data_IF_393290232800
#
_entry.id   IF_393290232800
#
_cell.length_a   1.000
_cell.length_b   1.000
_cell.length_c   1.000
_cell.angle_alpha   90.00
_cell.angle_beta   90.00
_cell.angle_gamma   90.00
#
_symmetry.space_group_name_H-M   'P 1'
#
loop_
_entity.id
_entity.type
_entity.pdbx_description
1 polymer ?
#
# COMPACT_ATOMS: atom_id res chain seq x y z
N UNK A 1 28.28 -24.26 3.41
CA UNK A 1 27.10 -25.50 3.32
C UNK A 1 26.84 -25.41 2.40
N UNK A 2 25.83 -26.63 1.23
CA UNK A 2 25.39 -26.59 0.26
C UNK A 2 23.48 -27.00 0.70
N UNK A 3 22.54 -26.85 -0.09
CA UNK A 3 21.41 -26.61 0.38
C UNK A 3 21.06 -27.95 1.10
N UNK A 4 21.87 -29.54 0.32
CA UNK A 4 21.43 -30.48 0.91
C UNK A 4 22.32 -30.93 2.71
N UNK A 5 23.23 -30.22 2.58
CA UNK A 5 23.89 -30.50 3.46
C UNK A 5 23.42 -29.94 4.50
N UNK A 6 22.33 -28.24 4.60
CA UNK A 6 21.85 -27.79 5.21
C UNK A 6 20.47 -28.91 5.83
N UNK A 7 19.75 -28.95 4.50
CA UNK A 7 18.62 -29.75 4.78
C UNK A 7 18.98 -31.42 5.72
N UNK A 8 19.50 -31.90 5.75
CA UNK A 8 20.03 -33.12 6.04
C UNK A 8 20.20 -32.49 7.52
N UNK A 9 20.82 -31.56 7.94
CA UNK A 9 21.39 -30.54 8.86
C UNK A 9 20.04 -30.85 9.75
N UNK A 10 19.34 -29.77 9.02
CA UNK A 10 18.00 -29.06 9.68
C UNK A 10 17.00 -30.60 10.29
N UNK A 11 17.40 -31.11 9.66
CA UNK A 11 16.19 -32.98 9.49
C UNK A 11 16.97 -33.92 10.76
N UNK A 12 18.03 -33.47 11.01
CA UNK A 12 18.47 -34.41 12.13
C UNK A 12 18.34 -33.46 13.68
N UNK A 13 18.42 -32.11 13.09
CA UNK A 13 17.96 -31.99 14.32
C UNK A 13 16.78 -31.00 14.64
N UNK A 14 15.76 -31.77 14.70
CA UNK A 14 14.20 -31.61 15.01
C UNK A 14 14.15 -32.13 16.42
N UNK A 15 13.74 -31.04 16.94
CA UNK A 15 13.32 -31.48 18.33
C UNK A 15 12.64 -32.47 18.96
N UNK A 16 11.45 -33.11 18.33
CA UNK A 16 10.31 -33.98 18.68
C UNK A 16 10.16 -34.43 17.17
N UNK A 17 8.89 -35.42 17.55
CA UNK A 17 7.97 -36.08 16.61
C UNK A 17 6.50 -35.26 16.51
N UNK A 18 6.63 -34.11 17.05
CA UNK A 18 5.09 -32.69 17.66
C UNK A 18 5.38 -32.04 15.90
N UNK A 19 4.56 -31.83 15.11
CA UNK A 19 5.00 -31.12 14.11
C UNK A 19 5.05 -29.55 14.64
N UNK A 20 4.16 -28.90 15.53
CA UNK A 20 4.18 -27.42 15.90
C UNK A 20 5.77 -28.09 16.56
N UNK A 21 6.01 -28.07 17.57
CA UNK A 21 7.50 -27.88 17.74
C UNK A 21 8.81 -27.92 17.08
N UNK A 22 8.75 -29.04 16.19
CA UNK A 22 9.24 -28.86 14.72
C UNK A 22 9.30 -27.80 13.82
N UNK A 23 8.06 -27.02 13.45
CA UNK A 23 7.63 -25.96 12.86
C UNK A 23 8.52 -24.45 13.37
N UNK A 24 8.04 -24.79 14.82
CA UNK A 24 8.74 -23.64 15.70
C UNK A 24 10.39 -23.59 15.44
N UNK A 25 11.00 -24.75 15.78
CA UNK A 25 12.59 -24.86 15.55
C UNK A 25 12.70 -24.34 14.11
N UNK A 26 12.05 -24.85 13.32
CA UNK A 26 12.34 -24.76 11.81
C UNK A 26 12.22 -23.49 11.24
N UNK A 27 11.54 -22.52 11.97
CA UNK A 27 10.73 -21.01 11.67
C UNK A 27 12.17 -20.86 12.48
N UNK A 28 11.98 -20.52 13.31
CA UNK A 28 13.58 -20.06 14.17
C UNK A 28 15.14 -19.96 13.26
N UNK A 29 15.15 -21.45 12.79
CA UNK A 29 16.27 -21.18 12.49
C UNK A 29 16.50 -20.89 10.94
N UNK A 30 15.19 -20.83 10.18
CA UNK A 30 14.71 -20.05 8.73
C UNK A 30 15.16 -18.66 8.94
N UNK A 31 14.79 -18.21 9.89
CA UNK A 31 15.02 -16.11 10.39
C UNK A 31 16.49 -16.26 10.45
N UNK A 32 16.99 -17.23 11.04
CA UNK A 32 18.85 -17.28 11.13
C UNK A 32 19.58 -16.96 9.97
N UNK A 33 19.00 -18.19 9.29
CA UNK A 33 19.63 -18.37 7.74
C UNK A 33 19.14 -17.00 6.61
N UNK A 34 17.86 -16.44 7.14
CA UNK A 34 17.51 -14.99 6.51
C UNK A 34 18.40 -13.65 6.84
N UNK A 35 18.43 -13.66 8.25
CA UNK A 35 19.44 -12.62 8.59
C UNK A 35 20.56 -12.92 7.89
N UNK A 36 21.86 -14.37 8.17
CA UNK A 36 22.56 -14.14 7.46
C UNK A 36 22.91 -14.23 5.93
N UNK A 37 21.40 -14.03 5.44
CA UNK A 37 21.58 -13.89 3.61
C UNK A 37 21.92 -15.10 3.25
N UNK A 38 21.15 -16.29 3.87
CA UNK A 38 21.75 -17.60 3.50
C UNK A 38 20.16 -18.16 2.50
N UNK A 39 19.90 -17.69 1.72
CA UNK A 39 18.73 -18.07 1.15
C UNK A 39 18.63 -20.18 0.80
N UNK A 40 19.29 -20.38 0.57
CA UNK A 40 19.62 -21.66 0.92
C UNK A 40 19.04 -22.51 1.96
N UNK A 41 19.35 -21.77 3.26
CA UNK A 41 18.90 -22.27 4.40
C UNK A 41 17.42 -22.17 4.50
N UNK A 42 17.15 -20.43 4.55
CA UNK A 42 15.27 -20.32 4.71
C UNK A 42 14.49 -21.47 3.51
N UNK A 43 15.10 -21.82 2.54
CA UNK A 43 14.33 -22.78 1.29
C UNK A 43 14.32 -24.20 2.00
N UNK A 44 15.72 -24.57 2.59
CA UNK A 44 15.07 -25.64 3.34
C UNK A 44 14.67 -26.18 4.28
N UNK A 45 14.78 -24.73 5.35
CA UNK A 45 13.88 -25.31 6.26
C UNK A 45 12.04 -24.72 5.98
N UNK A 46 11.80 -24.27 4.78
CA UNK A 46 10.67 -23.94 4.18
C UNK A 46 9.91 -25.27 3.93
N UNK A 47 10.92 -26.15 3.39
CA UNK A 47 10.38 -27.33 2.15
C UNK A 47 10.55 -28.33 3.69
N UNK A 48 11.30 -28.16 4.55
CA UNK A 48 10.89 -29.53 5.87
C UNK A 48 9.56 -29.15 6.39
N UNK A 49 9.67 -27.69 6.91
CA UNK A 49 7.79 -27.21 7.55
C UNK A 49 6.62 -28.05 6.39
N UNK A 50 7.14 -27.92 5.25
CA UNK A 50 6.00 -28.48 4.64
C UNK A 50 5.82 -29.53 4.51
N UNK A 51 7.28 -30.61 4.66
CA UNK A 51 6.98 -32.45 4.42
C UNK A 51 6.72 -32.68 5.54
N UNK A 52 6.66 -32.01 6.72
CA UNK A 52 6.57 -32.63 7.93
C UNK A 52 5.02 -32.00 8.43
N UNK A 53 4.02 -31.30 7.55
CA UNK A 53 2.81 -31.26 7.94
C UNK A 53 1.82 -31.92 7.63
N UNK A 54 1.02 -32.41 9.02
CA UNK A 54 -0.12 -33.11 8.94
C UNK A 54 -0.79 -33.15 7.63
N UNK A 55 -1.50 -33.87 6.92
CA UNK A 55 -2.22 -34.15 5.98
C UNK A 55 -3.55 -33.07 6.04
N UNK A 56 -4.35 -33.29 7.61
CA UNK A 56 -5.57 -32.14 7.43
C UNK A 56 -5.08 -30.86 7.54
N UNK A 57 -3.49 -30.59 8.10
CA UNK A 57 -3.42 -29.46 8.11
C UNK A 57 -3.09 -28.60 6.48
N UNK A 58 -2.35 -29.81 5.86
CA UNK A 58 -1.75 -29.29 4.26
C UNK A 58 -3.36 -29.35 3.59
N UNK A 59 -4.28 -30.13 3.60
CA UNK A 59 -6.20 -29.90 3.19
C UNK A 59 -6.34 -28.64 3.45
N UNK A 60 -6.45 -28.41 5.16
CA UNK A 60 -6.95 -27.27 5.46
C UNK A 60 -6.26 -25.89 4.59
N UNK A 61 -4.59 -25.87 4.48
CA UNK A 61 -3.94 -24.64 3.58
C UNK A 61 -4.24 -24.42 2.53
N UNK A 62 -4.68 -25.63 1.65
CA UNK A 62 -5.03 -25.67 -0.18
C UNK A 62 -6.14 -24.86 0.32
N UNK A 63 -7.60 -25.86 1.21
CA UNK A 63 -8.90 -24.80 0.98
C UNK A 63 -8.78 -23.76 0.78
N UNK A 64 -7.87 -23.35 1.76
CA UNK A 64 -7.83 -21.93 1.80
C UNK A 64 -7.27 -20.97 0.89
N UNK A 65 -6.21 -21.40 0.36
CA UNK A 65 -5.45 -20.86 -0.56
C UNK A 65 -5.17 -21.13 -2.17
N UNK A 66 -5.69 -21.98 -2.36
CA UNK A 66 -5.99 -21.91 -3.93
C UNK A 66 -7.56 -22.25 -4.71
N UNK A 67 -7.57 -22.44 -5.99
CA UNK A 67 -9.21 -22.58 -6.22
C UNK A 67 -8.43 -23.68 -7.49
N UNK A 68 -9.49 -24.63 -7.95
CA UNK A 68 -9.21 -25.57 -8.53
C UNK A 68 -8.15 -26.28 -8.90
N UNK A 69 -7.01 -26.30 -7.77
CA UNK A 69 -5.78 -26.72 -7.81
C UNK A 69 -4.49 -25.52 -7.98
N UNK A 70 -4.86 -24.78 -8.36
CA UNK A 70 -4.42 -23.76 -8.50
C UNK A 70 -3.76 -22.54 -7.23
N UNK A 71 -2.86 -21.91 -7.01
CA UNK A 71 -2.41 -21.19 -5.33
C UNK A 71 -3.27 -19.92 -6.19
N UNK A 72 -3.78 -18.87 -5.11
CA UNK A 72 -3.92 -17.63 -5.72
C UNK A 72 -3.17 -16.98 -5.96
N UNK A 73 -1.88 -16.74 -5.77
CA UNK A 73 -0.93 -16.14 -6.33
C UNK A 73 -0.96 -15.96 -8.03
N UNK A 74 -0.90 -17.21 -8.58
CA UNK A 74 -0.91 -17.99 -9.88
C UNK A 74 -2.16 -17.60 -10.19
N UNK A 75 -3.06 -17.47 -9.38
CA UNK A 75 -4.34 -17.37 -10.16
C UNK A 75 -4.55 -15.92 -10.10
N UNK A 76 -4.03 -15.37 -9.17
CA UNK A 76 -4.43 -13.78 -9.52
C UNK A 76 -3.45 -13.16 -10.91
N UNK A 77 -2.30 -13.91 -11.13
CA UNK A 77 -1.17 -13.74 -12.39
C UNK A 77 -1.86 -13.50 -13.72
N UNK A 78 -2.73 -14.73 -13.67
CA UNK A 78 -4.21 -14.99 -14.64
C UNK A 78 -5.11 -13.82 -14.95
N UNK A 79 -5.43 -12.84 -13.78
CA UNK A 79 -6.53 -12.15 -13.71
C UNK A 79 -5.54 -10.77 -14.20
N UNK A 80 -4.48 -10.24 -13.79
CA UNK A 80 -3.31 -9.67 -14.44
C UNK A 80 -2.97 -9.71 -15.67
N UNK A 81 -2.37 -10.83 -15.91
CA UNK A 81 -2.42 -10.73 -17.35
C UNK A 81 -3.63 -10.44 -18.62
N UNK A 82 -4.90 -11.07 -18.41
CA UNK A 82 -5.93 -10.27 -18.60
C UNK A 82 -6.15 -8.72 -18.95
N UNK A 83 -5.57 -8.52 -17.57
CA UNK A 83 -6.14 -7.09 -17.42
C UNK A 83 -5.20 -5.82 -18.21
N UNK A 84 -4.12 -6.64 -18.20
CA UNK A 84 -2.45 -6.22 -19.45
C UNK A 84 -3.23 -6.25 -20.74
N UNK A 85 -3.88 -7.31 -20.93
CA UNK A 85 -4.00 -7.20 -22.47
C UNK A 85 -5.94 -6.93 -22.75
N UNK A 86 -6.32 -5.70 -21.45
CA UNK A 86 -7.97 -4.75 -21.58
C UNK A 86 -9.16 -5.95 -21.78
N UNK A 87 -8.67 -7.08 -21.51
CA UNK A 87 -9.80 -8.13 -21.49
C UNK A 87 -10.28 -8.74 -20.37
N UNK A 88 -10.96 -7.05 -20.35
CA UNK A 88 -11.98 -7.41 -19.19
C UNK A 88 -13.39 -8.35 -18.52
N UNK A 89 -14.03 -8.74 -19.88
CA UNK A 89 -14.74 -9.80 -19.91
C UNK A 89 -14.53 -11.02 -18.97
N UNK A 90 -13.26 -11.55 -19.76
CA UNK A 90 -12.72 -12.80 -19.12
C UNK A 90 -12.35 -12.55 -18.14
N UNK A 91 -11.63 -11.41 -17.41
CA UNK A 91 -10.94 -11.25 -15.99
C UNK A 91 -11.72 -11.05 -15.13
N UNK A 92 -13.03 -10.53 -15.43
CA UNK A 92 -14.29 -10.27 -14.04
C UNK A 92 -14.77 -11.57 -13.38
N UNK A 93 -15.07 -12.45 -14.11
CA UNK A 93 -15.50 -13.90 -13.43
C UNK A 93 -14.70 -14.58 -12.94
N UNK A 94 -12.80 -14.63 -13.08
CA UNK A 94 -12.31 -15.12 -12.20
C UNK A 94 -11.91 -14.11 -11.18
N UNK A 95 -11.98 -12.79 -11.23
CA UNK A 95 -11.57 -11.80 -10.25
C UNK A 95 -13.06 -11.94 -8.93
N UNK A 96 -13.65 -11.78 -9.71
CA UNK A 96 -14.70 -12.16 -8.55
C UNK A 96 -14.78 -13.86 -7.78
N UNK A 97 -14.29 -15.00 -8.22
CA UNK A 97 -14.16 -16.08 -7.88
C UNK A 97 -12.91 -16.18 -6.77
N UNK A 98 -11.69 -15.15 -7.35
CA UNK A 98 -11.18 -14.50 -6.23
C UNK A 98 -11.26 -14.31 -4.89
N UNK A 99 -12.02 -12.90 -5.10
CA UNK A 99 -12.93 -12.40 -4.22
C UNK A 99 -13.53 -13.09 -3.33
N UNK A 100 -14.71 -14.04 -3.88
CA UNK A 100 -15.34 -15.04 -3.14
C UNK A 100 -14.43 -15.63 -2.38
N UNK A 101 -13.46 -16.23 -2.67
CA UNK A 101 -12.74 -17.17 -1.76
C UNK A 101 -11.78 -16.60 -0.77
N UNK A 102 -11.52 -15.40 -1.08
CA UNK A 102 -10.52 -14.18 0.08
C UNK A 102 -11.86 -13.69 1.45
N UNK A 103 -12.98 -13.09 0.76
CA UNK A 103 -13.90 -13.18 1.73
C UNK A 103 -14.30 -14.30 2.59
N UNK A 104 -14.90 -15.81 1.83
CA UNK A 104 -15.37 -16.71 2.52
C UNK A 104 -14.29 -17.70 3.49
N UNK A 105 -12.70 -17.39 2.96
CA UNK A 105 -11.45 -17.68 3.73
C UNK A 105 -10.94 -16.77 5.00
N UNK A 106 -11.08 -15.31 4.88
CA UNK A 106 -10.34 -14.10 5.38
C UNK A 106 -11.02 -13.64 6.25
N UNK A 107 -12.03 -13.23 6.25
CA UNK A 107 -13.07 -12.44 7.11
C UNK A 107 -12.59 -12.08 8.04
N UNK A 108 -13.18 -11.03 8.50
CA UNK A 108 -13.20 -11.34 10.19
C UNK A 108 -13.74 -11.45 10.92
N UNK A 109 -13.19 -12.47 11.99
CA UNK A 109 -14.00 -13.17 12.89
C UNK A 109 -14.07 -12.03 14.19
N UNK A 110 -14.69 -12.89 15.33
CA UNK A 110 -15.21 -12.38 16.49
C UNK A 110 -13.53 -11.94 17.37
N UNK A 111 -13.10 -12.84 17.27
CA UNK A 111 -11.31 -12.69 17.93
C UNK A 111 -10.20 -12.39 17.13
N UNK A 112 -10.07 -12.80 16.11
CA UNK A 112 -9.29 -12.51 15.08
C UNK A 112 -9.81 -12.01 13.66
N UNK A 113 -8.63 -10.92 13.33
CA UNK A 113 -8.51 -10.58 11.64
C UNK A 113 -7.49 -10.91 11.00
N UNK A 114 -7.62 -11.13 9.60
CA UNK A 114 -6.44 -10.90 8.90
C UNK A 114 -6.11 -9.93 8.52
N UNK A 115 -4.87 -9.04 8.22
CA UNK A 115 -4.04 -7.88 7.70
C UNK A 115 -3.28 -8.50 6.39
N UNK A 116 -2.63 -7.83 5.42
CA UNK A 116 -2.28 -8.04 4.38
C UNK A 116 -1.25 -6.90 4.36
N UNK A 117 -0.13 -6.10 5.66
CA UNK A 117 0.60 -5.42 6.13
C UNK A 117 2.12 -6.52 5.30
N UNK A 118 2.44 -5.35 4.80
CA UNK A 118 3.94 -5.36 3.49
C UNK A 118 5.08 -5.57 4.34
N UNK A 119 4.94 -4.43 4.97
CA UNK A 119 6.37 -4.14 5.65
C UNK A 119 6.34 -3.62 7.34
N UNK A 120 7.98 -3.69 8.16
CA UNK A 120 7.20 -3.33 9.74
C UNK A 120 7.06 -1.41 9.67
N UNK A 121 7.08 -0.90 8.97
CA UNK A 121 6.71 0.40 9.21
C UNK A 121 5.09 0.30 9.02
N UNK A 122 4.23 -0.55 8.37
CA UNK A 122 2.69 -0.66 7.80
C UNK A 122 2.51 -1.46 9.20
N UNK A 123 2.95 -2.27 9.56
CA UNK A 123 2.78 -3.28 11.12
C UNK A 123 2.75 -1.87 11.93
N UNK A 124 3.70 -1.13 12.46
CA UNK A 124 3.57 -0.43 13.38
C UNK A 124 2.80 1.21 13.27
N UNK A 125 2.52 1.10 11.97
CA UNK A 125 1.46 2.13 11.79
C UNK A 125 0.30 1.93 12.11
N UNK A 126 -0.61 0.97 11.59
CA UNK A 126 -1.82 -0.07 11.68
C UNK A 126 -1.72 0.10 13.30
N UNK A 127 -0.92 -0.78 13.89
CA UNK A 127 -1.11 -0.91 15.49
C UNK A 127 -1.29 0.52 16.60
N UNK A 128 -0.37 1.43 15.66
CA UNK A 128 -0.78 2.88 16.22
C UNK A 128 -2.17 3.53 16.15
N UNK A 129 -2.19 3.49 14.74
CA UNK A 129 -3.61 3.97 14.32
C UNK A 129 -4.82 3.50 14.56
N UNK A 130 -4.89 2.15 14.40
CA UNK A 130 -5.82 0.80 14.46
C UNK A 130 -5.61 0.25 15.70
N UNK A 131 -5.79 0.33 17.18
CA UNK A 131 -5.58 -0.39 17.67
C UNK A 131 -6.64 -1.53 18.21
N UNK A 132 -5.90 -2.84 17.93
CA UNK A 132 -7.16 -3.66 17.98
C UNK A 132 -6.98 -4.88 19.22
N UNK A 133 -8.18 -5.32 20.00
CA UNK A 133 -7.87 -6.68 20.89
C UNK A 133 -8.02 -7.59 20.16
N UNK A 134 -8.05 -7.81 18.80
CA UNK A 134 -8.09 -8.93 18.28
C UNK A 134 -6.79 -9.76 18.00
N UNK A 135 -6.80 -10.86 17.70
CA UNK A 135 -5.49 -11.26 17.18
C UNK A 135 -5.05 -11.17 15.72
N UNK A 136 -4.00 -10.66 15.40
CA UNK A 136 -4.00 -9.95 14.11
C UNK A 136 -3.33 -11.27 13.62
N UNK A 137 -3.67 -12.08 12.34
CA UNK A 137 -3.07 -12.80 11.66
C UNK A 137 -2.54 -11.89 10.41
N UNK A 138 -1.62 -12.60 10.31
CA UNK A 138 -0.98 -12.08 8.75
C UNK A 138 -1.51 -12.51 7.48
N UNK A 139 -2.11 -11.79 6.58
CA UNK A 139 -2.72 -12.25 5.56
C UNK A 139 -1.68 -13.55 4.40
N UNK A 140 -2.02 -14.67 3.90
CA UNK A 140 -1.03 -15.27 3.01
C UNK A 140 -0.96 -14.54 2.17
N UNK A 141 -1.37 -13.84 1.80
CA UNK A 141 -1.30 -12.87 0.05
C UNK A 141 -1.42 -11.23 0.55
N UNK A 142 -1.11 -10.38 -0.53
CA UNK A 142 -1.28 -9.11 -1.00
C UNK A 142 -3.16 -9.44 -1.26
N UNK A 143 -4.00 -9.14 -0.02
CA UNK A 143 -5.56 -9.25 -0.84
C UNK A 143 -5.64 -8.15 -0.78
N UNK A 144 -5.35 -6.43 -0.48
CA UNK A 144 -5.67 -5.44 -0.72
C UNK A 144 -5.24 -5.02 -2.02
N UNK A 145 -3.68 -5.39 -2.53
CA UNK A 145 -3.86 -5.43 -3.87
C UNK A 145 -4.71 -6.52 -4.94
N UNK A 146 -5.13 -7.21 -4.89
CA UNK A 146 -5.88 -8.13 -5.13
C UNK A 146 -7.41 -7.47 -5.71
N UNK A 147 -7.71 -7.39 -4.40
CA UNK A 147 -9.56 -6.23 -4.60
C UNK A 147 -9.10 -5.53 -4.99
N UNK A 148 -8.47 -4.22 -4.87
CA UNK A 148 -8.06 -3.56 -6.13
C UNK A 148 -8.16 -3.30 -7.58
N UNK A 149 -7.94 -4.66 -7.63
CA UNK A 149 -7.79 -5.09 -9.21
C UNK A 149 -8.57 -5.14 -9.19
N UNK A 150 -9.25 -6.23 -8.44
CA UNK A 150 -11.26 -6.73 -8.88
C UNK A 150 -11.93 -5.37 -9.12
N UNK A 151 -11.55 -4.28 -8.16
CA UNK A 151 -12.55 -2.91 -8.16
C UNK A 151 -12.04 -2.55 -9.80
N UNK A 152 -11.14 -2.44 -10.15
CA UNK A 152 -10.72 -1.82 -11.23
C UNK A 152 -11.57 -2.14 -12.69
N UNK A 153 -11.48 -3.46 -12.55
CA UNK A 153 -12.07 -4.31 -13.43
C UNK A 153 -13.27 -4.14 -13.54
N UNK A 154 -13.90 -3.98 -12.62
CA UNK A 154 -15.47 -3.69 -12.43
C UNK A 154 -15.88 -2.13 -12.66
N UNK A 155 -15.05 -1.14 -12.88
CA UNK A 155 -15.32 0.10 -13.15
C UNK A 155 -15.05 0.08 -14.66
N UNK A 156 -13.99 -0.71 -15.23
CA UNK A 156 -13.84 -0.72 -16.65
C UNK A 156 -15.18 -1.64 -17.41
N UNK A 157 -15.78 -2.74 -16.09
CA UNK A 157 -16.82 -3.23 -16.85
C UNK A 157 -18.27 -2.42 -16.94
N UNK A 158 -18.15 -0.96 -16.22
CA UNK A 158 -19.22 -0.35 -16.18
C UNK A 158 -19.86 -0.23 -15.01
N UNK A 159 -19.46 -0.98 -13.56
CA UNK A 159 -20.07 -1.47 -12.95
C UNK A 159 -19.32 -0.62 -11.68
N UNK A 160 -19.00 0.97 -11.73
CA UNK A 160 -18.38 1.91 -10.76
C UNK A 160 -18.84 1.43 -9.07
N UNK A 161 -20.09 1.97 -9.03
CA UNK A 161 -20.71 1.80 -7.70
C UNK A 161 -20.53 0.15 -6.59
N UNK A 162 -20.21 -0.81 -7.91
CA UNK A 162 -20.39 -2.11 -7.46
C UNK A 162 -18.52 -2.41 -7.29
N UNK A 163 -17.85 -0.84 -7.15
CA UNK A 163 -16.28 -1.20 -7.00
C UNK A 163 -16.71 -0.77 -5.18
N UNK A 164 -17.35 -0.19 -5.01
CA UNK A 164 -17.16 0.58 -3.22
C UNK A 164 -16.63 -0.44 -2.58
N UNK A 165 -17.91 -1.38 -2.42
CA UNK A 165 -17.47 -2.48 -1.22
C UNK A 165 -16.26 -3.26 -1.33
N UNK A 166 -15.47 -3.90 -2.68
CA UNK A 166 -14.34 -4.11 -3.28
C UNK A 166 -13.50 -3.22 -2.36
N UNK A 167 -13.38 -2.21 -3.02
CA UNK A 167 -12.38 -1.11 -2.31
C UNK A 167 -12.31 -1.26 -0.59
N UNK A 168 -13.53 -0.64 -0.08
CA UNK A 168 -13.80 -0.91 1.60
C UNK A 168 -13.31 -2.08 1.84
N UNK A 169 -13.32 -3.47 1.13
CA UNK A 169 -12.90 -4.49 1.88
C UNK A 169 -11.29 -4.97 1.75
N UNK A 170 -11.02 -3.99 0.79
CA UNK A 170 -9.30 -3.91 0.18
C UNK A 170 -8.59 -3.09 1.65
N UNK A 171 -9.35 -2.00 2.02
CA UNK A 171 -9.00 -1.40 3.09
C UNK A 171 -8.79 -1.44 4.90
N UNK A 172 -10.13 -2.49 4.76
CA UNK A 172 -10.07 -3.11 5.82
C UNK A 172 -8.73 -4.52 5.91
N UNK A 173 -8.57 -5.36 4.49
CA UNK A 173 -7.10 -5.84 4.79
C UNK A 173 -5.45 -5.23 4.74
N UNK A 174 -5.73 -3.72 4.78
CA UNK A 174 -4.78 -2.63 4.84
C UNK A 174 -5.22 -1.18 5.17
N UNK A 175 -5.19 -1.38 6.59
CA UNK A 175 -5.89 0.01 6.41
C UNK A 175 -4.86 1.43 6.31
N UNK A 176 -3.82 0.81 6.61
CA UNK A 176 -2.52 2.14 6.31
C UNK A 176 -1.74 2.23 4.97
N UNK A 177 -2.53 0.87 3.83
CA UNK A 177 -2.21 1.05 2.39
C UNK A 177 -2.79 2.42 1.95
N UNK A 178 -2.58 3.64 1.00
CA UNK A 178 -3.30 4.68 0.21
C UNK A 178 -3.64 4.02 -0.93
N UNK A 179 -3.19 3.10 -1.66
CA UNK A 179 -3.74 2.49 -2.97
C UNK A 179 -5.23 2.42 -3.03
N UNK A 180 -5.64 1.49 -2.04
CA UNK A 180 -7.53 1.14 -2.15
C UNK A 180 -8.12 2.93 -2.00
N UNK A 181 -7.32 3.51 -1.37
CA UNK A 181 -8.18 4.51 -0.82
C UNK A 181 -7.95 5.81 -1.65
N UNK A 182 -7.21 5.68 -2.87
CA UNK A 182 -7.21 6.62 -4.31
C UNK A 182 -7.92 6.30 -4.46
N UNK A 183 -8.12 4.82 -5.46
CA UNK A 183 -9.04 4.08 -6.06
C UNK A 183 -10.66 4.43 -5.40
N UNK A 184 -10.72 4.29 -4.17
CA UNK A 184 -12.39 4.72 -3.93
C UNK A 184 -12.59 5.96 -3.85
N UNK A 185 -11.77 7.34 -3.99
CA UNK A 185 -11.61 8.52 -4.04
C UNK A 185 -11.55 8.85 -5.57
N UNK A 186 -11.36 8.05 -6.79
CA UNK A 186 -11.51 8.20 -7.82
C UNK A 186 -12.86 7.54 -8.23
N UNK A 187 -13.57 6.76 -7.84
CA UNK A 187 -14.61 6.22 -7.91
C UNK A 187 -15.61 7.66 -7.43
N UNK A 188 -15.58 8.15 -5.80
CA UNK A 188 -16.29 9.13 -5.79
C UNK A 188 -16.18 10.39 -6.49
N UNK A 189 -15.03 10.61 -6.95
CA UNK A 189 -15.05 11.71 -8.29
C UNK A 189 -16.02 11.30 -9.60
N UNK A 190 -16.05 10.02 -10.24
CA UNK A 190 -16.71 9.48 -11.00
C UNK A 190 -18.69 9.93 -10.96
N UNK A 191 -19.03 9.42 -9.52
CA UNK A 191 -20.20 9.91 -9.00
C UNK A 191 -20.73 11.18 -8.83
N UNK A 192 -19.22 11.89 -8.67
CA UNK A 192 -19.84 13.39 -8.12
C UNK A 192 -19.56 13.56 -6.35
N UNK A 193 -19.62 12.63 -5.83
CA UNK A 193 -20.05 12.65 -4.12
C UNK A 193 -18.89 13.59 -3.56
N UNK A 194 -19.44 14.67 -3.33
CA UNK A 194 -18.29 15.79 -2.76
C UNK A 194 -17.85 15.21 -1.30
N UNK A 195 -18.86 14.59 -0.45
CA UNK A 195 -18.75 14.54 1.16
C UNK A 195 -17.81 13.08 1.23
N UNK A 196 -17.72 12.42 0.89
CA UNK A 196 -17.49 10.88 0.29
C UNK A 196 -16.03 10.88 -0.17
N UNK A 197 -15.79 11.46 -0.83
CA UNK A 197 -14.11 12.22 -1.51
C UNK A 197 -13.20 13.13 -0.37
N UNK A 198 -13.98 14.05 0.18
CA UNK A 198 -13.50 14.70 1.57
C UNK A 198 -12.97 13.77 2.57
N UNK A 199 -14.15 12.79 2.91
CA UNK A 199 -14.22 11.69 3.70
C UNK A 199 -12.60 11.13 4.01
N UNK A 200 -12.52 10.26 2.67
CA UNK A 200 -11.89 9.41 1.97
C UNK A 200 -10.48 10.14 2.38
N UNK A 201 -10.35 11.54 1.08
CA UNK A 201 -9.00 12.46 1.04
C UNK A 201 -8.61 12.18 2.75
N UNK A 202 -9.10 12.65 3.73
CA UNK A 202 -8.80 13.01 4.84
C UNK A 202 -8.40 11.84 5.91
N UNK A 203 -9.36 10.60 5.81
CA UNK A 203 -8.69 9.38 5.87
C UNK A 203 -7.28 9.23 5.43
N UNK A 204 -7.06 9.52 3.84
CA UNK A 204 -5.49 8.96 3.35
C UNK A 204 -4.32 9.61 4.22
N UNK A 205 -4.93 10.82 4.15
CA UNK A 205 -3.86 12.33 4.53
C UNK A 205 -3.29 11.11 6.05
N UNK A 206 -3.65 10.75 6.88
CA UNK A 206 -3.61 10.32 8.20
C UNK A 206 -2.38 8.91 8.13
N UNK A 207 -2.62 8.86 6.69
CA UNK A 207 -2.04 7.20 6.49
C UNK A 207 -0.76 7.28 5.39
N UNK A 208 -0.62 8.53 4.81
CA UNK A 208 -0.23 9.20 3.86
C UNK A 208 1.86 9.62 4.63
N UNK A 209 1.90 8.03 3.67
CA UNK A 209 4.04 8.36 3.81
C UNK A 209 4.93 8.89 3.02
N UNK A 210 4.74 8.92 2.04
CA UNK A 210 5.66 9.80 0.88
C UNK A 210 4.72 10.91 0.52
N UNK A 211 5.33 11.86 -0.15
CA UNK A 211 5.53 13.24 -0.91
C UNK A 211 4.57 13.22 -1.54
N UNK A 212 4.97 12.10 -2.68
CA UNK A 212 3.44 11.64 -4.03
C UNK A 212 2.23 11.62 -3.20
N UNK A 213 2.06 10.88 -2.42
CA UNK A 213 0.72 10.46 -2.06
C UNK A 213 0.06 11.48 -1.44
N UNK A 214 0.57 12.32 -0.40
CA UNK A 214 0.29 14.09 0.30
C UNK A 214 0.26 14.28 -0.98
N UNK A 215 0.55 14.97 -1.99
CA UNK A 215 0.65 15.55 -2.83
C UNK A 215 -0.92 14.95 -4.02
N UNK A 216 -0.74 13.81 -3.93
CA UNK A 216 -2.25 13.11 -5.03
C UNK A 216 -3.38 13.85 -3.53
N UNK A 217 -3.34 13.84 -2.59
CA UNK A 217 -4.73 14.05 -1.59
C UNK A 217 -4.60 15.72 -2.11
N UNK A 218 -3.87 16.37 -1.77
CA UNK A 218 -4.52 17.57 -1.96
C UNK A 218 -4.58 17.86 -3.83
N UNK A 219 -4.04 17.06 -4.46
CA UNK A 219 -4.56 17.15 -5.65
C UNK A 219 -6.21 16.77 -6.14
N UNK A 220 -6.71 15.65 -5.23
CA UNK A 220 -8.08 15.03 -5.44
C UNK A 220 -8.79 16.25 -4.94
N UNK A 221 -8.18 16.71 -3.99
CA UNK A 221 -9.17 18.45 -3.18
C UNK A 221 -9.05 18.98 -4.27
N UNK A 222 -8.17 19.66 -5.14
CA UNK A 222 -8.29 20.70 -5.84
C UNK A 222 -9.12 20.15 -6.90
N UNK A 223 -9.30 19.02 -7.64
CA UNK A 223 -10.08 18.71 -8.68
C UNK A 223 -11.85 18.38 -8.33
N UNK A 224 -11.87 18.18 -6.99
CA UNK A 224 -13.38 18.54 -6.35
C UNK A 224 -13.52 19.99 -6.19
N UNK A 225 -12.94 20.68 -5.93
CA UNK A 225 -13.16 22.30 -5.90
C UNK A 225 -13.37 22.79 -6.96
N UNK A 226 -12.69 22.43 -7.89
CA UNK A 226 -12.50 22.59 -9.71
C UNK A 226 -13.88 22.30 -10.17
N UNK A 227 -14.68 21.01 -9.98
CA UNK A 227 -15.59 20.24 -10.37
C UNK A 227 -17.20 21.23 -9.64
N UNK A 228 -16.57 21.88 -8.57
CA UNK A 228 -17.86 22.64 -7.63
C UNK A 228 -17.64 24.28 -8.01
N UNK A 229 -16.75 24.50 -8.84
CA UNK A 229 -16.60 25.66 -9.18
C UNK A 229 -16.01 26.83 -8.05
N UNK A 230 -15.48 26.06 -7.15
CA UNK A 230 -14.53 26.81 -6.08
C UNK A 230 -13.16 27.46 -6.33
N UNK A 231 -13.48 27.92 -7.72
CA UNK A 231 -11.77 28.64 -8.51
C UNK A 231 -10.69 28.79 -7.24
N UNK A 232 -11.05 29.97 -6.42
CA UNK A 232 -10.04 29.65 -5.54
C UNK A 232 -9.17 29.07 -4.48
N UNK A 233 -10.19 28.10 -3.79
CA UNK A 233 -10.01 27.02 -3.36
C UNK A 233 -8.92 25.98 -4.31
N UNK A 234 -9.82 25.80 -5.16
CA UNK A 234 -8.70 24.84 -6.16
C UNK A 234 -7.41 24.68 -6.48
N UNK A 235 -7.11 26.63 -6.47
CA UNK A 235 -5.73 26.93 -6.36
C UNK A 235 -5.17 26.32 -5.57
N UNK A 236 -5.26 27.15 -4.59
CA UNK A 236 -5.23 26.64 -3.03
C UNK A 236 -4.34 25.13 -3.13
N UNK A 237 -5.59 24.01 -3.30
CA UNK A 237 -5.24 22.37 -2.99
C UNK A 237 -4.24 22.01 -4.26
N UNK A 238 -3.84 22.69 -5.30
CA UNK A 238 -3.20 22.13 -6.78
C UNK A 238 -1.33 23.12 -6.23
N UNK A 239 -2.20 24.27 -5.26
CA UNK A 239 -0.52 24.47 -5.20
C UNK A 239 -0.06 23.87 -3.84
N UNK A 240 -0.34 23.34 -3.20
CA UNK A 240 -0.53 22.48 -2.05
C UNK A 240 0.34 21.47 -2.46
N UNK A 241 -0.38 20.71 -3.43
CA UNK A 241 -0.01 19.40 -4.37
C UNK A 241 1.38 19.53 -4.70
N UNK A 242 1.51 20.96 -5.62
CA UNK A 242 3.14 21.18 -6.16
C UNK A 242 4.40 21.64 -5.41
N UNK A 243 4.03 22.19 -4.32
CA UNK A 243 5.04 21.91 -2.96
C UNK A 243 5.57 21.12 -2.18
N UNK A 244 4.66 19.87 -2.68
CA UNK A 244 4.96 18.25 -1.92
C UNK A 244 5.79 17.24 -2.80
N UNK A 245 5.20 17.54 -4.38
CA UNK A 245 5.82 17.09 -5.24
C UNK A 245 5.31 16.84 -6.53
N UNK A 246 6.00 17.40 -7.99
CA UNK A 246 5.91 17.77 -9.07
C UNK A 246 4.26 16.40 -10.00
N UNK A 247 3.14 17.20 -10.32
CA UNK A 247 1.99 16.54 -10.61
C UNK A 247 1.61 16.71 -11.80
N UNK A 248 1.76 15.55 -12.99
CA UNK A 248 2.17 16.22 -14.65
C UNK A 248 0.38 16.82 -14.96
N UNK A 249 -0.60 16.25 -14.39
CA UNK A 249 -2.07 16.95 -14.75
C UNK A 249 -2.32 18.67 -14.17
N UNK A 250 -1.77 18.99 -12.93
CA UNK A 250 -1.85 20.29 -12.32
C UNK A 250 -1.97 21.47 -13.23
N UNK A 251 -0.78 21.79 -13.96
CA UNK A 251 -0.62 22.67 -15.10
C UNK A 251 -2.05 22.84 -16.12
N UNK A 252 -2.55 21.40 -16.67
CA UNK A 252 -3.62 21.51 -17.18
C UNK A 252 -4.92 22.20 -16.72
N UNK A 253 -4.96 21.56 -15.39
CA UNK A 253 -6.15 21.44 -14.25
C UNK A 253 -5.83 23.29 -14.02
N UNK A 254 -4.98 23.86 -13.84
CA UNK A 254 -4.35 25.49 -13.31
C UNK A 254 -4.90 25.95 -14.67
N UNK A 255 -4.78 25.44 -15.80
CA UNK A 255 -5.13 26.32 -17.28
C UNK A 255 -6.69 26.23 -17.29
N UNK A 256 -7.50 24.74 -17.06
CA UNK A 256 -8.62 25.11 -16.91
C UNK A 256 -9.86 25.94 -16.23
N UNK A 257 -8.48 26.45 -15.23
CA UNK A 257 -9.50 27.01 -13.96
C UNK A 257 -9.27 28.75 -14.50
N UNK A 258 -8.13 29.06 -15.09
CA UNK A 258 -7.89 30.31 -15.36
C UNK A 258 -8.87 30.47 -16.50
N UNK A 259 -9.29 29.42 -17.34
CA UNK A 259 -10.40 30.09 -18.64
C UNK A 259 -11.41 29.97 -17.67
N UNK A 260 -12.33 29.22 -16.67
CA UNK A 260 -13.36 29.26 -16.23
C UNK A 260 -13.70 30.64 -15.31
N UNK A 261 -12.56 30.80 -14.82
CA UNK A 261 -12.18 32.44 -14.30
C UNK A 261 -12.56 33.74 -15.00
N UNK A 262 -12.08 33.24 -16.54
CA UNK A 262 -12.08 34.72 -17.42
C UNK A 262 -10.77 35.45 -16.94
N UNK A 263 -9.45 35.32 -15.99
CA UNK A 263 -8.89 35.79 -15.68
C UNK A 263 -7.43 34.88 -15.20
N UNK A 264 -6.13 35.65 -15.23
CA UNK A 264 -5.26 34.77 -14.70
C UNK A 264 -5.33 34.41 -13.58
N UNK A 265 -4.47 33.17 -13.35
CA UNK A 265 -4.72 32.93 -11.25
C UNK A 265 -3.71 33.61 -10.89
N UNK A 266 -4.31 34.27 -9.76
CA UNK A 266 -3.30 34.81 -8.65
C UNK A 266 -2.26 33.71 -7.97
N UNK A 267 -1.04 33.51 -7.83
CA UNK A 267 -0.56 32.38 -7.32
C UNK A 267 -0.31 32.78 -5.64
N UNK A 268 -1.41 32.09 -4.80
CA UNK A 268 -1.75 32.39 -3.41
C UNK A 268 -0.48 32.45 -2.20
N UNK A 269 -0.66 33.15 -1.43
CA UNK A 269 0.71 32.93 -0.29
C UNK A 269 0.70 31.68 0.27
N UNK A 270 1.32 31.01 0.92
CA UNK A 270 1.44 30.10 1.78
C UNK A 270 0.11 30.29 3.15
N UNK A 271 0.34 31.18 3.71
CA UNK A 271 -0.70 31.48 4.07
C UNK A 271 -1.94 30.98 3.96
N UNK A 272 -2.46 31.73 2.81
CA UNK A 272 -3.85 31.60 2.39
C UNK A 272 -4.32 30.09 1.98
N UNK A 273 -2.77 29.37 1.28
CA UNK A 273 -3.22 27.95 1.38
C UNK A 273 -3.19 27.17 2.66
N UNK A 274 -2.72 27.82 3.66
CA UNK A 274 -2.85 26.89 5.21
C UNK A 274 -4.52 27.62 5.40
N UNK A 275 -5.08 28.62 5.17
CA UNK A 275 -6.55 28.84 5.58
C UNK A 275 -7.54 28.37 4.77
N UNK A 276 -6.71 27.86 3.84
CA UNK A 276 -8.32 26.66 2.72
C UNK A 276 -8.11 25.95 3.23
N UNK A 277 -6.60 24.95 3.49
CA UNK A 277 -6.82 23.67 3.70
C UNK A 277 -7.98 23.74 4.96
N UNK A 278 -7.27 24.49 6.03
CA UNK A 278 -7.83 24.06 7.27
C UNK A 278 -9.41 24.50 7.41
N UNK A 279 -10.30 24.90 6.40
CA UNK A 279 -11.67 25.14 6.12
C UNK A 279 -12.08 23.97 5.80
N UNK A 280 -11.71 23.24 5.33
CA UNK A 280 -11.41 21.55 5.13
C UNK A 280 -11.02 20.49 5.98
N UNK A 281 -10.76 20.92 7.38
CA UNK A 281 -10.07 20.05 8.42
C UNK A 281 -8.76 19.34 7.78
N UNK A 282 -7.72 19.85 7.13
CA UNK A 282 -6.91 19.37 6.44
C UNK A 282 -5.77 20.24 7.04
N UNK A 283 -4.84 19.53 7.25
CA UNK A 283 -2.98 19.63 7.49
C UNK A 283 -2.47 19.96 6.64
N UNK A 284 -1.32 20.82 6.25
CA UNK A 284 -0.31 20.81 5.24
C UNK A 284 1.30 20.00 5.71
N UNK A 285 0.94 18.82 4.63
CA UNK A 285 1.95 17.98 5.27
C UNK A 285 1.83 16.74 5.66
N UNK A 286 2.79 15.70 6.19
CA UNK A 286 2.70 14.59 6.87
C UNK A 286 1.82 14.66 8.13
N UNK A 287 0.86 13.49 8.16
CA UNK A 287 0.48 13.29 9.84
C UNK A 287 1.11 13.16 10.79
N UNK A 288 1.78 13.59 11.83
CA UNK A 288 2.28 13.75 13.00
C UNK A 288 2.63 12.30 13.42
N UNK A 289 1.54 11.48 13.58
CA UNK A 289 1.89 10.32 14.28
C UNK A 289 2.44 9.19 13.18
N UNK A 290 2.67 9.89 11.67
CA UNK A 290 3.29 9.43 10.59
C UNK A 290 4.85 9.13 10.88
N UNK A 291 4.74 10.68 11.56
CA UNK A 291 6.58 11.22 11.85
C UNK A 291 6.91 10.69 12.89
N UNK A 292 6.15 10.55 13.81
CA UNK A 292 6.61 9.57 14.80
C UNK A 292 6.88 7.90 14.87
N UNK A 293 5.76 6.94 14.00
CA UNK A 293 6.28 5.94 13.93
C UNK A 293 7.49 5.74 13.15
N UNK A 294 7.66 6.36 12.26
CA UNK A 294 8.81 6.91 11.57
C UNK A 294 10.02 6.33 12.07
N UNK A 295 9.92 7.85 12.61
CA UNK A 295 10.80 8.27 14.18
C UNK A 295 11.47 7.49 14.84
N UNK A 296 10.56 6.56 15.90
CA UNK A 296 10.34 5.29 16.63
C UNK A 296 10.88 4.04 16.01
N UNK A 297 10.66 3.63 15.00
CA UNK A 297 11.18 2.33 13.81
C UNK A 297 12.65 2.68 13.59
N UNK A 298 13.30 4.03 13.10
CA UNK A 298 14.61 4.62 12.94
C UNK A 298 15.46 4.10 13.70
N UNK A 299 14.70 4.96 15.47
CA UNK A 299 15.25 4.27 16.35
C UNK A 299 15.51 3.18 17.15
N UNK A 300 14.56 2.49 16.93
CA UNK A 300 14.43 0.73 17.27
C UNK A 300 16.24 0.24 16.38
N UNK A 301 15.95 0.04 15.46
CA UNK A 301 16.69 -0.22 14.39
C UNK A 301 18.42 -0.13 14.63
N UNK A 302 18.32 1.65 14.70
CA UNK A 302 20.08 1.90 15.61
C UNK A 302 19.87 1.43 16.47
N UNK A 303 19.13 1.26 17.40
CA UNK A 303 20.15 0.90 18.84
C UNK A 303 19.72 -1.06 18.70
N UNK A 304 19.38 -1.59 17.78
CA UNK A 304 19.65 -2.56 17.55
C UNK A 304 20.68 -3.21 16.47
N UNK A 305 21.24 -2.14 15.99
CA UNK A 305 22.31 -2.66 15.39
C UNK A 305 22.46 -2.81 13.83
N UNK A 306 20.71 -2.76 13.75
CA UNK A 306 20.03 -2.77 12.27
C UNK A 306 20.66 -1.66 11.22
N UNK A 307 21.47 -1.57 10.61
CA UNK A 307 21.94 -0.53 9.49
C UNK A 307 21.11 -0.67 8.64
N UNK A 308 20.66 -1.58 7.63
CA UNK A 308 19.94 -1.94 6.41
C UNK A 308 18.25 -1.35 6.60
N UNK A 309 18.07 -1.74 7.69
CA UNK A 309 16.50 -1.30 8.26
C UNK A 309 16.36 -0.08 9.01
N UNK A 310 17.18 0.37 9.52
CA UNK A 310 17.77 1.74 9.84
C UNK A 310 17.28 2.67 8.83
N UNK A 311 18.25 2.50 8.13
CA UNK A 311 18.44 3.66 6.65
C UNK A 311 16.79 3.48 6.16
N UNK A 312 16.24 2.48 5.63
CA UNK A 312 15.08 2.51 5.12
C UNK A 312 14.05 3.52 5.74
N UNK A 313 13.95 2.92 7.53
CA UNK A 313 13.01 3.86 8.36
C UNK A 313 13.64 5.80 8.45
N UNK A 314 15.11 5.89 8.08
CA UNK A 314 15.50 7.12 7.90
C UNK A 314 15.17 7.75 6.57
N UNK A 315 15.15 7.23 5.54
CA UNK A 315 15.29 7.41 4.29
C UNK A 315 13.45 7.66 4.07
N UNK A 316 12.74 7.13 4.73
CA UNK A 316 11.12 7.81 4.75
C UNK A 316 10.98 8.58 5.47
N UNK A 317 11.77 8.31 6.55
CA UNK A 317 11.66 10.25 7.42
C UNK A 317 12.05 11.48 7.00
N UNK A 318 13.03 11.33 6.13
CA UNK A 318 13.68 12.03 5.55
C UNK A 318 12.82 12.68 4.45
N UNK A 319 12.28 12.16 3.80
CA UNK A 319 11.26 12.26 2.57
C UNK A 319 10.06 12.83 2.64
N UNK A 320 9.87 12.62 4.15
CA UNK A 320 8.60 13.29 5.15
C UNK A 320 8.99 14.86 5.23
N UNK A 321 10.36 14.86 5.93
CA UNK A 321 10.34 16.19 6.84
C UNK A 321 11.27 17.14 6.24
N UNK A 322 12.24 16.55 4.87
CA UNK A 322 13.26 17.07 4.81
C UNK A 322 14.33 17.31 5.75
N UNK A 323 14.31 16.90 6.95
CA UNK A 323 15.34 17.55 8.15
C UNK A 323 16.92 16.93 7.80
N UNK A 324 17.51 18.30 7.69
CA UNK A 324 19.21 17.58 7.23
C UNK A 324 19.70 17.43 8.49
N UNK A 325 19.04 17.25 9.55
CA UNK A 325 20.11 16.36 10.56
C UNK A 325 19.64 14.66 9.94
N UNK A 326 18.52 14.36 9.51
CA UNK A 326 18.04 13.40 9.23
C UNK A 326 18.94 12.77 8.56
N UNK A 327 19.14 13.49 7.17
CA UNK A 327 20.10 13.48 6.37
C UNK A 327 21.18 13.45 6.55
N UNK A 328 22.12 14.38 7.75
CA UNK A 328 23.09 13.61 8.04
C UNK A 328 23.84 12.40 8.56
N UNK A 329 22.25 12.17 9.41
CA UNK A 329 22.95 10.43 10.02
C UNK A 329 22.56 9.74 8.70
N UNK A 330 21.60 9.66 7.62
CA UNK A 330 21.48 8.85 6.74
C UNK A 330 23.66 8.75 5.94
N UNK A 331 24.02 9.56 5.39
CA UNK A 331 24.93 9.90 5.04
C UNK A 331 26.46 9.47 6.34
N UNK A 332 26.20 9.47 7.03
CA UNK A 332 27.56 8.72 7.86
C UNK A 332 27.38 7.36 7.70
N UNK A 333 26.14 6.63 7.20
CA UNK A 333 26.38 5.17 6.64
C UNK A 333 26.64 5.25 5.39
N UNK A 334 26.16 6.18 4.86
CA UNK A 334 26.19 5.98 3.07
C UNK A 334 26.56 6.96 2.81
N UNK A 335 27.82 7.90 2.70
CA UNK A 335 28.49 8.96 2.32
C UNK A 335 28.56 9.24 1.00
N UNK A 336 28.47 8.10 -0.24
CA UNK A 336 28.19 8.00 -1.86
C UNK A 336 26.73 8.27 -2.16
N UNK A 337 25.67 8.48 -1.44
CA UNK A 337 24.47 8.54 -1.95
C UNK A 337 24.35 9.75 -2.63
N UNK A 338 23.65 10.04 -3.59
CA UNK A 338 23.61 10.43 -4.83
C UNK A 338 22.47 11.42 -4.34
N UNK A 339 21.37 10.77 -3.73
CA UNK A 339 19.37 10.96 -3.79
C UNK A 339 20.27 10.67 -2.02
N UNK A 340 19.53 10.92 -1.15
CA UNK A 340 18.85 10.50 -0.14
C UNK A 340 17.26 10.48 -0.30
N UNK A 341 16.74 9.63 -0.98
CA UNK A 341 15.72 9.23 -1.29
C UNK A 341 14.73 7.54 -1.03
N UNK A 342 13.54 7.78 -0.45
CA UNK A 342 13.47 6.24 -0.35
C UNK A 342 13.23 5.51 -1.72
N UNK A 343 13.68 4.49 -2.25
CA UNK A 343 13.00 3.88 -3.40
C UNK A 343 11.41 3.41 -3.23
N UNK A 344 11.13 4.50 -2.75
CA UNK A 344 9.14 4.07 -2.61
C UNK A 344 8.48 3.92 -3.55
N UNK A 345 9.71 4.49 -4.92
CA UNK A 345 8.96 3.91 -6.73
C UNK A 345 8.96 2.14 -6.72
N UNK A 346 9.44 2.04 -5.64
CA UNK A 346 9.51 0.08 -5.94
C UNK A 346 8.48 -0.39 -6.02
N UNK A 347 7.60 -0.19 -4.79
CA UNK A 347 6.36 -0.98 -4.52
C UNK A 347 5.29 -0.29 -5.33
N UNK A 348 5.55 0.39 -6.22
CA UNK A 348 4.61 0.48 -7.52
C UNK A 348 4.54 0.04 -8.69
N UNK A 349 6.08 -0.61 -9.21
CA UNK A 349 6.22 -1.23 -10.09
C UNK A 349 5.68 -2.64 -10.72
N UNK A 350 5.14 -2.98 -9.73
CA UNK A 350 4.41 -4.57 -9.95
C UNK A 350 2.80 -4.50 -9.70
N UNK A 351 2.27 -2.94 -9.81
CA UNK A 351 0.66 -2.45 -10.15
C UNK A 351 0.64 -2.39 -11.76
N UNK A 352 -0.64 -2.99 -11.96
CA UNK A 352 -0.67 -2.42 -13.82
C UNK A 352 -0.70 -0.56 -12.91
N UNK A 353 -0.23 0.17 -13.71
CA UNK A 353 -0.01 1.90 -13.86
C UNK A 353 -1.77 1.90 -14.45
N UNK A 354 -2.51 2.28 -13.41
CA UNK A 354 -3.80 2.33 -13.57
C UNK A 354 -4.17 4.02 -13.99
N UNK A 355 -2.95 4.45 -14.63
CA UNK A 355 -3.78 5.93 -15.04
C UNK A 355 -4.70 5.83 -16.51
N UNK A 356 -5.83 5.93 -16.24
CA UNK A 356 -6.60 6.36 -17.26
C UNK A 356 -5.98 7.07 -18.34
N UNK A 357 -5.57 7.02 -19.05
CA UNK A 357 -5.71 7.78 -20.67
C UNK A 357 -7.62 8.57 -20.90
N UNK A 358 -7.38 9.47 -20.41
CA UNK A 358 -8.47 10.21 -20.96
C UNK A 358 -8.49 10.29 -22.28
N UNK A 359 -9.05 9.45 -23.55
CA UNK A 359 -9.36 9.39 -24.47
C UNK A 359 -9.70 11.05 -24.77
N UNK A 360 -9.37 12.12 -25.17
CA UNK A 360 -9.92 12.95 -26.22
C UNK A 360 -9.75 12.96 -27.11
N UNK A 361 -11.30 12.35 -28.02
CA UNK A 361 -11.71 12.52 -28.76
C UNK A 361 -12.32 14.01 -29.20
N UNK A 362 -11.35 14.53 -30.00
CA UNK A 362 -11.71 16.14 -30.50
C UNK A 362 -12.51 15.29 -32.00
N UNK A 363 -14.08 15.62 -31.72
CA UNK A 363 -14.45 15.58 -33.08
C UNK A 363 -15.75 14.67 -33.05
N UNK A 364 -16.74 14.66 -33.08
CA UNK A 364 -17.97 15.14 -33.47
C UNK A 364 -19.43 15.89 -32.78
#
# INVERSE_FOLDING_TARGET
>A
MTYEEIYEKLKSELPSDVYAENAEFLRKEGMKYGEAGNFDGVRAAGRLMGELMPPEQMDEIQRLTHIDGVRLDDFYGRIVQLVQEKNFVDAKPLAEQLYNKIIDGFSEGENALFLSLRNPFEDNLCQHLFPTRKTINRAPFDFGTYLTTYAFIMIECGSTLGAIPILEKAIEFNPVDVGPKFELAEVYKLIKNKKKLIEITQQTLKVASSPDALARCYANMGYMCTDFGEIDDAVCFYSASVMLAPHPAIPYELKGLAQMKGAPLEQPTFEKVKETLDRYDIEFGPDKQVIDVAAALASHYLLEHDVPNALKALKLLYNLTRDEKIKGIILRYEPNAQEVTSNARQVSEGRPNITRTVNENPEE
#
